data_IF_804574570731
#
_entry.id   IF_804574570731
#
_cell.length_a   1.000
_cell.length_b   1.000
_cell.length_c   1.000
_cell.angle_alpha   90.00
_cell.angle_beta   90.00
_cell.angle_gamma   90.00
#
_symmetry.space_group_name_H-M   'P 1'
#
loop_
_entity.id
_entity.type
_entity.pdbx_description
1 polymer ?
#
# COMPACT_ATOMS: atom_id res chain seq x y z
N UNK A 1 16.03 24.09 -35.12
CA UNK A 1 16.70 22.89 -35.95
C UNK A 1 15.66 21.78 -36.12
N UNK A 2 15.91 21.59 -37.77
CA UNK A 2 14.52 20.62 -38.49
C UNK A 2 15.48 19.35 -38.47
N UNK A 3 14.89 18.17 -38.86
CA UNK A 3 14.42 17.20 -39.53
C UNK A 3 13.70 15.94 -39.11
N UNK A 4 12.38 16.56 -40.50
CA UNK A 4 11.61 16.30 -40.70
C UNK A 4 11.62 14.88 -42.28
N UNK A 5 11.14 13.41 -41.37
CA UNK A 5 11.86 12.71 -42.78
C UNK A 5 10.43 12.15 -43.33
N UNK A 6 10.41 12.57 -44.53
CA UNK A 6 9.48 12.52 -45.77
C UNK A 6 9.54 10.66 -46.02
N UNK A 7 8.96 10.09 -46.07
CA UNK A 7 8.80 8.66 -46.84
C UNK A 7 9.12 8.81 -48.69
N UNK A 8 9.95 7.64 -48.94
CA UNK A 8 9.90 7.49 -50.14
C UNK A 8 9.19 6.18 -50.76
N UNK A 9 8.15 6.99 -51.61
CA UNK A 9 7.16 5.45 -52.30
C UNK A 9 8.26 4.73 -53.13
N UNK A 10 8.52 3.40 -53.45
CA UNK A 10 8.43 3.04 -54.55
C UNK A 10 7.77 1.79 -54.28
N UNK A 11 6.90 1.71 -55.62
CA UNK A 11 5.81 0.27 -55.90
C UNK A 11 6.88 -0.85 -56.31
N UNK A 12 6.11 -2.12 -56.27
CA UNK A 12 5.76 -3.43 -56.47
C UNK A 12 7.07 -3.95 -57.64
N UNK A 13 7.35 -4.95 -57.15
CA UNK A 13 7.71 -6.19 -58.05
C UNK A 13 8.25 -7.75 -57.30
N UNK A 14 6.96 -8.61 -58.33
CA UNK A 14 7.28 -9.79 -57.42
C UNK A 14 8.41 -10.31 -57.94
N UNK A 15 7.98 -11.59 -57.03
CA UNK A 15 8.98 -13.25 -57.16
C UNK A 15 9.67 -12.98 -57.25
N UNK A 16 10.70 -13.78 -55.93
CA UNK A 16 11.37 -15.11 -56.67
C UNK A 16 12.26 -15.56 -55.28
N UNK A 17 12.43 -16.20 -54.90
CA UNK A 17 12.93 -16.53 -53.69
C UNK A 17 14.42 -16.76 -53.77
N UNK A 18 15.71 -16.38 -53.35
CA UNK A 18 17.15 -16.45 -53.66
C UNK A 18 17.50 -18.12 -52.43
N UNK A 19 17.69 -18.69 -53.51
CA UNK A 19 18.76 -19.69 -53.20
C UNK A 19 20.04 -19.18 -52.34
N UNK A 20 20.25 -19.80 -50.80
CA UNK A 20 21.20 -19.60 -50.10
C UNK A 20 22.58 -19.51 -51.35
N UNK A 21 23.48 -18.88 -51.55
CA UNK A 21 24.43 -19.15 -51.97
C UNK A 21 25.79 -18.34 -51.19
N UNK A 22 26.59 -18.82 -50.35
CA UNK A 22 27.24 -18.32 -49.44
C UNK A 22 28.78 -19.04 -49.86
N UNK A 23 29.69 -18.21 -50.41
CA UNK A 23 31.04 -18.29 -50.50
C UNK A 23 31.90 -17.77 -49.21
N UNK A 24 32.25 -18.93 -48.82
CA UNK A 24 33.20 -18.01 -47.52
C UNK A 24 34.72 -18.15 -48.07
N UNK A 25 34.92 -17.13 -47.15
CA UNK A 25 36.51 -16.42 -46.91
C UNK A 25 36.54 -17.03 -45.18
N UNK A 26 37.59 -17.56 -45.12
CA UNK A 26 38.07 -17.94 -43.45
C UNK A 26 37.94 -16.75 -42.57
N UNK A 27 37.77 -16.93 -41.40
CA UNK A 27 38.18 -16.23 -40.39
C UNK A 27 36.90 -14.71 -40.55
N UNK A 28 36.16 -15.77 -39.42
CA UNK A 28 36.00 -14.58 -38.43
C UNK A 28 34.65 -15.13 -37.95
N UNK A 29 34.36 -15.84 -36.44
CA UNK A 29 33.59 -16.99 -35.75
C UNK A 29 32.53 -15.59 -35.36
N UNK A 30 31.52 -15.30 -35.85
CA UNK A 30 30.45 -14.19 -35.38
C UNK A 30 29.64 -15.39 -33.97
N UNK A 31 30.42 -15.27 -32.86
CA UNK A 31 29.21 -15.78 -32.14
C UNK A 31 27.71 -14.80 -31.78
N UNK A 32 26.75 -15.60 -31.67
CA UNK A 32 25.26 -14.89 -31.75
C UNK A 32 24.67 -13.99 -32.21
N UNK A 33 24.05 -13.89 -33.55
CA UNK A 33 23.74 -13.12 -33.32
C UNK A 33 22.08 -13.45 -33.36
N UNK A 34 21.23 -12.94 -32.41
CA UNK A 34 19.93 -12.89 -31.94
C UNK A 34 19.04 -11.87 -33.02
N UNK A 35 18.09 -12.66 -33.33
CA UNK A 35 17.69 -11.68 -34.25
C UNK A 35 16.29 -11.51 -33.74
N UNK A 36 15.89 -10.10 -33.60
CA UNK A 36 15.09 -9.57 -33.55
C UNK A 36 13.45 -10.17 -34.23
N UNK A 37 12.97 -10.62 -33.10
CA UNK A 37 11.10 -11.16 -33.35
C UNK A 37 10.20 -9.88 -33.45
N UNK A 38 10.62 -9.05 -33.49
CA UNK A 38 9.40 -7.70 -33.74
C UNK A 38 8.80 -7.86 -34.73
N UNK A 39 8.18 -8.76 -34.91
CA UNK A 39 7.12 -7.82 -36.77
C UNK A 39 6.58 -7.14 -36.16
N UNK A 40 6.89 -6.14 -37.13
CA UNK A 40 5.97 -4.50 -38.01
C UNK A 40 5.14 -5.00 -39.12
N UNK A 41 4.95 -5.86 -39.49
CA UNK A 41 4.05 -5.94 -40.32
C UNK A 41 2.94 -6.59 -39.82
N UNK A 42 1.88 -5.60 -39.21
CA UNK A 42 0.55 -6.02 -38.59
C UNK A 42 0.52 -5.39 -37.04
N UNK A 43 1.65 -4.50 -36.66
CA UNK A 43 1.55 -3.79 -35.51
C UNK A 43 -0.25 -2.99 -35.55
N UNK A 44 -0.47 -3.09 -34.47
CA UNK A 44 -1.65 -2.50 -34.04
C UNK A 44 -1.62 -1.07 -33.51
N UNK A 45 -2.02 -0.09 -34.24
CA UNK A 45 -1.37 1.67 -33.81
C UNK A 45 -2.77 1.99 -32.85
N UNK A 46 -2.30 2.10 -31.33
CA UNK A 46 -3.24 3.49 -30.67
C UNK A 46 -3.28 4.83 -31.27
N UNK A 47 -3.88 5.53 -31.01
CA UNK A 47 -3.82 7.29 -31.20
C UNK A 47 -4.67 7.82 -29.96
N UNK A 48 -3.65 8.90 -29.77
CA UNK A 48 -4.63 10.07 -29.07
C UNK A 48 -4.11 11.20 -28.78
N UNK A 49 -4.74 12.12 -27.87
CA UNK A 49 -4.11 13.37 -27.98
C UNK A 49 -2.45 13.80 -27.72
N UNK A 50 -2.20 14.47 -28.51
CA UNK A 50 -0.49 14.79 -28.33
C UNK A 50 -0.27 15.73 -27.10
N UNK A 51 -1.09 16.46 -27.29
CA UNK A 51 -1.59 17.88 -26.03
C UNK A 51 -1.92 17.43 -25.10
N UNK A 52 -2.13 16.25 -24.55
CA UNK A 52 -2.91 15.23 -23.60
C UNK A 52 -1.74 14.37 -22.92
N UNK A 53 -1.02 14.23 -23.84
CA UNK A 53 0.33 12.92 -23.57
C UNK A 53 0.14 11.80 -23.56
N UNK A 54 -1.13 11.78 -24.46
CA UNK A 54 -1.64 10.06 -24.60
C UNK A 54 -0.24 9.01 -24.86
N UNK A 55 -0.19 7.93 -24.13
CA UNK A 55 0.99 7.58 -24.35
C UNK A 55 2.02 7.26 -23.39
N UNK A 56 1.67 8.18 -22.11
CA UNK A 56 2.53 8.90 -21.66
C UNK A 56 2.93 7.48 -20.64
N UNK A 57 2.04 6.41 -19.85
CA UNK A 57 2.24 5.31 -20.05
C UNK A 57 1.44 4.84 -20.49
N UNK A 58 2.22 3.41 -20.67
CA UNK A 58 1.30 2.22 -21.37
C UNK A 58 1.86 0.77 -20.62
N UNK A 59 0.47 -0.05 -20.04
CA UNK A 59 0.86 -1.39 -19.50
C UNK A 59 -0.31 -2.26 -19.86
N UNK A 60 0.38 -3.37 -20.14
CA UNK A 60 -0.75 -4.55 -20.43
C UNK A 60 -1.64 -5.07 -19.42
N UNK A 61 -2.85 -5.11 -19.00
CA UNK A 61 -3.82 -5.83 -18.11
C UNK A 61 -4.33 -7.19 -18.97
N UNK A 62 -4.78 -8.15 -18.45
CA UNK A 62 -5.84 -9.21 -18.67
C UNK A 62 -6.77 -9.38 -17.37
N UNK A 63 -7.78 -9.47 -17.52
CA UNK A 63 -8.58 -10.07 -16.91
C UNK A 63 -10.09 -11.34 -17.61
N UNK A 64 -10.39 -11.70 -16.38
CA UNK A 64 -12.19 -12.67 -16.96
C UNK A 64 -12.70 -11.85 -18.39
N UNK A 65 -12.35 -10.87 -18.56
CA UNK A 65 -13.53 -10.37 -19.54
C UNK A 65 -12.36 -9.63 -21.27
N UNK A 66 -10.87 -10.17 -20.87
CA UNK A 66 -9.92 -9.76 -22.15
C UNK A 66 -8.57 -9.22 -21.83
N UNK A 67 -8.16 -8.87 -22.79
CA UNK A 67 -6.73 -8.54 -22.61
C UNK A 67 -6.82 -7.03 -23.17
N UNK A 68 -6.12 -6.03 -22.09
CA UNK A 68 -6.10 -4.53 -22.36
C UNK A 68 -4.79 -4.15 -22.46
N UNK A 69 -5.16 -3.20 -22.94
CA UNK A 69 -4.04 -1.81 -22.68
C UNK A 69 -4.20 -0.52 -22.07
N UNK A 70 -4.07 -0.77 -20.61
CA UNK A 70 -3.80 1.07 -19.84
C UNK A 70 -3.23 1.80 -20.50
N UNK A 71 -3.54 2.83 -20.70
CA UNK A 71 -3.07 4.09 -21.54
C UNK A 71 -3.24 5.58 -20.74
N UNK A 72 -2.04 5.73 -19.85
CA UNK A 72 -2.38 7.16 -19.11
C UNK A 72 -2.46 8.50 -20.67
N UNK A 73 -3.17 9.25 -19.72
CA UNK A 73 -3.03 10.84 -20.52
C UNK A 73 -2.91 11.80 -19.69
N UNK A 74 -1.37 11.97 -18.86
CA UNK A 74 -1.43 12.61 -17.32
C UNK A 74 -1.81 14.40 -17.49
N UNK A 75 -2.18 14.88 -18.63
CA UNK A 75 -2.41 15.97 -19.15
C UNK A 75 -3.96 16.10 -19.65
N UNK A 76 -4.59 15.51 -19.48
CA UNK A 76 -5.79 15.73 -20.04
C UNK A 76 -6.57 16.45 -19.17
N UNK A 77 -7.80 17.62 -19.93
CA UNK A 77 -8.02 18.18 -18.56
C UNK A 77 -7.97 19.49 -19.38
N UNK A 78 -8.37 20.78 -18.39
CA UNK A 78 -8.65 22.20 -19.01
C UNK A 78 -7.15 22.83 -18.26
N UNK A 79 -6.72 23.56 -18.85
CA UNK A 79 -5.84 24.65 -18.21
C UNK A 79 -5.88 24.67 -16.37
N UNK A 80 -7.00 24.97 -16.42
CA UNK A 80 -7.56 25.10 -14.39
C UNK A 80 -7.09 24.02 -13.56
N UNK A 81 -7.44 23.08 -14.19
CA UNK A 81 -8.11 21.23 -13.88
C UNK A 81 -7.36 20.58 -14.54
N UNK A 82 -6.03 20.20 -14.84
CA UNK A 82 -5.61 19.35 -15.55
C UNK A 82 -5.20 18.09 -14.87
N UNK A 83 -6.23 17.19 -14.38
CA UNK A 83 -6.75 16.12 -13.44
C UNK A 83 -6.15 14.62 -14.38
N UNK A 84 -5.35 14.96 -15.43
CA UNK A 84 -5.40 13.79 -16.23
C UNK A 84 -6.09 12.34 -16.19
N UNK A 85 -5.99 11.38 -16.95
CA UNK A 85 -6.97 10.45 -17.03
C UNK A 85 -5.68 9.44 -17.50
N UNK A 86 -6.77 7.73 -17.73
CA UNK A 86 -6.40 6.70 -18.18
C UNK A 86 -7.35 6.30 -19.21
N UNK A 87 -7.11 5.47 -20.05
CA UNK A 87 -7.81 5.27 -21.36
C UNK A 87 -7.70 3.29 -21.35
N UNK A 88 -8.87 2.64 -21.35
CA UNK A 88 -8.52 1.22 -21.79
C UNK A 88 -8.37 1.24 -23.34
N UNK A 89 -7.52 0.11 -23.93
CA UNK A 89 -7.79 -0.16 -25.36
C UNK A 89 -7.83 -1.83 -25.19
N UNK A 90 -9.12 -1.93 -26.02
CA UNK A 90 -8.95 -3.61 -26.64
C UNK A 90 -7.97 -3.74 -27.01
N UNK A 91 -6.94 -5.70 -27.03
CA UNK A 91 -5.96 -5.69 -28.14
C UNK A 91 -6.67 -6.70 -28.90
N UNK A 92 -7.94 -7.57 -28.58
CA UNK A 92 -8.17 -8.58 -29.13
C UNK A 92 -9.44 -7.91 -29.95
N UNK A 93 -9.95 -6.89 -29.96
CA UNK A 93 -10.61 -6.68 -30.93
C UNK A 93 -9.86 -5.87 -32.37
N UNK A 94 -11.31 -5.63 -33.54
CA UNK A 94 -10.92 -5.35 -34.72
C UNK A 94 -10.72 -3.71 -34.49
N UNK A 95 -11.46 -3.21 -33.36
CA UNK A 95 -10.90 -1.26 -33.41
C UNK A 95 -10.06 -1.30 -32.94
N UNK A 96 -8.98 0.21 -33.34
CA UNK A 96 -8.11 0.24 -32.33
C UNK A 96 -8.40 1.44 -31.29
N UNK A 97 -9.99 1.55 -31.04
CA UNK A 97 -10.51 2.53 -30.10
C UNK A 97 -10.30 2.41 -28.51
N UNK A 98 -9.67 3.32 -28.04
CA UNK A 98 -9.67 3.70 -26.80
C UNK A 98 -10.74 4.55 -25.77
N UNK A 99 -11.07 3.53 -24.68
CA UNK A 99 -12.57 3.78 -23.93
C UNK A 99 -11.84 4.85 -23.02
N UNK A 100 -12.08 5.72 -22.60
CA UNK A 100 -11.91 6.43 -21.23
C UNK A 100 -12.54 5.58 -20.21
N UNK A 101 -11.53 5.83 -19.27
CA UNK A 101 -12.45 5.11 -17.57
C UNK A 101 -13.15 6.17 -16.88
N UNK A 102 -13.07 6.71 -17.16
CA UNK A 102 -13.69 7.75 -16.21
C UNK A 102 -13.22 7.81 -14.88
N UNK A 103 -12.62 7.53 -14.13
CA UNK A 103 -12.11 7.43 -12.73
C UNK A 103 -12.31 8.90 -12.02
N UNK A 104 -12.60 10.02 -12.46
CA UNK A 104 -12.69 10.87 -11.86
C UNK A 104 -13.86 11.21 -11.05
N UNK A 105 -15.03 10.19 -11.68
CA UNK A 105 -16.13 10.13 -11.10
C UNK A 105 -16.46 9.19 -9.75
N UNK A 106 -15.31 8.27 -9.65
CA UNK A 106 -15.09 7.42 -9.02
C UNK A 106 -14.18 7.04 -8.02
N UNK A 107 -14.10 8.08 -7.75
CA UNK A 107 -12.88 8.68 -6.10
C UNK A 107 -13.79 9.20 -5.26
N UNK A 108 -14.80 8.23 -4.78
CA UNK A 108 -15.47 8.72 -3.54
C UNK A 108 -14.23 7.98 -2.44
N UNK A 109 -12.96 8.79 -2.06
CA UNK A 109 -12.02 8.23 -1.06
C UNK A 109 -12.77 8.70 -0.01
N UNK A 110 -13.55 7.86 0.92
CA UNK A 110 -14.04 8.23 2.66
C UNK A 110 -12.59 9.01 2.79
N UNK A 111 -12.91 10.30 3.46
CA UNK A 111 -11.58 10.95 4.30
C UNK A 111 -10.71 11.61 3.88
N UNK A 112 -10.47 12.07 2.45
CA UNK A 112 -9.60 12.87 2.16
C UNK A 112 -10.27 14.36 2.03
N UNK A 113 -9.14 14.69 3.17
CA UNK A 113 -9.23 16.13 3.07
C UNK A 113 -8.88 16.97 2.49
N UNK A 114 -7.89 16.86 1.49
CA UNK A 114 -7.45 17.78 0.07
C UNK A 114 -7.54 16.50 -1.08
N UNK A 115 -8.64 17.07 -2.18
CA UNK A 115 -8.66 16.94 -3.47
C UNK A 115 -7.47 17.97 -4.11
N UNK A 116 -6.63 17.83 -4.37
CA UNK A 116 -5.54 18.69 -4.87
C UNK A 116 -5.93 18.83 -6.34
N UNK A 117 -6.35 19.81 -7.22
CA UNK A 117 -6.20 20.33 -7.99
C UNK A 117 -5.18 20.08 -8.72
N UNK A 118 -5.32 19.93 -10.10
CA UNK A 118 -4.38 19.33 -11.00
C UNK A 118 -3.04 18.61 -10.85
N UNK A 119 -4.11 16.92 -10.07
CA UNK A 119 -3.45 15.60 -10.31
C UNK A 119 -3.01 15.66 -11.72
N UNK A 120 -1.98 15.00 -11.85
CA UNK A 120 -1.89 13.98 -13.24
C UNK A 120 -1.84 12.35 -13.14
N UNK A 121 -3.70 12.21 -13.37
CA UNK A 121 -3.79 11.00 -13.11
C UNK A 121 -3.11 10.20 -15.00
N UNK A 122 -2.81 9.44 -14.45
CA UNK A 122 -1.96 8.31 -15.43
C UNK A 122 -0.66 8.54 -16.08
N UNK A 123 -0.22 9.39 -14.88
CA UNK A 123 1.80 9.41 -14.92
C UNK A 123 2.18 8.16 -14.59
N UNK A 124 1.39 7.17 -14.07
CA UNK A 124 2.11 6.17 -13.27
C UNK A 124 1.11 4.86 -13.33
N UNK A 125 1.38 3.72 -14.06
CA UNK A 125 0.43 2.47 -13.91
C UNK A 125 0.85 1.43 -13.21
N UNK A 126 0.61 0.79 -12.53
CA UNK A 126 1.37 -0.59 -11.77
C UNK A 126 -0.06 -1.82 -11.43
N UNK A 127 0.20 -2.77 -12.03
CA UNK A 127 -0.71 -4.29 -11.62
C UNK A 127 -1.21 -4.32 -10.17
N UNK A 128 -1.93 -4.02 -9.78
CA UNK A 128 -2.50 -4.44 -8.36
C UNK A 128 -2.35 -5.86 -8.22
N UNK A 129 -1.49 -6.51 -7.86
CA UNK A 129 -1.35 -8.58 -7.68
C UNK A 129 -1.70 -8.28 -6.10
N UNK A 130 -3.00 -8.99 -5.75
CA UNK A 130 -3.44 -9.09 -4.37
C UNK A 130 -2.63 -9.61 -3.49
N UNK A 131 -2.57 -9.55 -1.97
CA UNK A 131 -1.26 -9.58 -0.83
C UNK A 131 -0.38 -9.60 -0.31
N UNK A 132 0.41 -8.91 -0.37
CA UNK A 132 1.38 -8.13 0.63
C UNK A 132 0.72 -7.20 1.75
N UNK A 133 -1.04 -7.88 1.95
CA UNK A 133 -1.59 -7.02 3.02
C UNK A 133 -0.98 -6.92 4.67
N UNK A 134 -1.46 -6.20 5.25
CA UNK A 134 -1.44 -6.16 6.38
C UNK A 134 -1.40 -8.13 7.44
N UNK A 135 -0.53 -8.31 7.86
CA UNK A 135 -0.84 -9.33 8.88
C UNK A 135 -1.51 -8.87 10.31
N UNK A 136 -2.39 -9.47 10.65
CA UNK A 136 -2.77 -8.92 11.96
C UNK A 136 -2.74 -10.56 12.89
N UNK A 137 -2.26 -9.83 14.28
CA UNK A 137 -2.46 -10.75 15.34
C UNK A 137 -3.16 -9.80 16.65
N UNK A 138 -3.88 -10.76 17.61
CA UNK A 138 -5.02 -10.53 18.81
C UNK A 138 -3.86 -11.10 20.01
N UNK A 139 -3.55 -10.47 20.64
CA UNK A 139 -3.40 -10.91 21.71
C UNK A 139 -4.42 -10.21 23.03
N UNK A 140 -5.13 -11.01 23.63
CA UNK A 140 -5.80 -10.81 24.96
C UNK A 140 -4.92 -10.74 26.09
N UNK A 141 -5.30 -9.86 27.11
CA UNK A 141 -4.98 -9.75 28.40
C UNK A 141 -5.51 -9.72 29.77
N UNK A 142 -4.70 -9.51 30.50
CA UNK A 142 -5.65 -9.65 31.94
C UNK A 142 -4.49 -9.62 33.04
N UNK A 143 -4.83 -11.00 33.99
CA UNK A 143 -3.84 -11.19 35.09
C UNK A 143 -2.86 -12.04 33.95
N UNK A 144 -2.37 -12.80 33.06
CA UNK A 144 -1.86 -13.44 32.13
C UNK A 144 -1.94 -13.28 30.39
N UNK A 145 -0.99 -12.75 29.55
CA UNK A 145 -1.24 -12.36 27.89
C UNK A 145 -1.40 -13.78 27.31
N UNK A 146 -2.34 -14.03 26.67
CA UNK A 146 -2.43 -14.88 25.62
C UNK A 146 -2.71 -14.62 24.04
N UNK A 147 -2.08 -15.54 22.99
CA UNK A 147 -2.28 -14.93 21.98
C UNK A 147 -3.79 -15.67 21.68
N UNK A 148 -4.36 -14.99 20.96
CA UNK A 148 -5.62 -15.68 20.19
C UNK A 148 -5.32 -15.85 18.76
N UNK A 149 -4.65 -15.48 18.45
CA UNK A 149 -4.19 -16.33 16.90
C UNK A 149 -2.77 -15.36 16.59
N UNK A 150 -1.93 -15.71 15.60
CA UNK A 150 -0.76 -15.79 15.18
C UNK A 150 -0.72 -14.52 13.72
N UNK A 151 0.15 -13.51 13.41
CA UNK A 151 0.73 -13.39 12.13
C UNK A 151 -0.29 -13.83 11.05
N UNK A 152 0.22 -14.69 11.17
CA UNK A 152 0.14 -16.10 9.76
C UNK A 152 -1.20 -16.67 9.66
N UNK A 153 -1.84 -16.74 10.90
CA UNK A 153 -2.90 -17.76 10.85
C UNK A 153 -4.05 -17.09 9.75
N UNK A 154 -4.25 -15.90 9.66
CA UNK A 154 -5.37 -15.40 9.07
C UNK A 154 -5.14 -14.38 7.89
N UNK A 155 -5.37 -14.58 6.44
CA UNK A 155 -4.83 -13.71 5.86
C UNK A 155 -5.75 -12.57 4.63
N UNK A 156 -6.79 -12.88 5.21
CA UNK A 156 -7.62 -12.15 4.14
C UNK A 156 -8.51 -11.54 5.55
N UNK A 157 -8.94 -10.15 5.13
CA UNK A 157 -9.79 -9.72 6.20
C UNK A 157 -10.89 -10.05 6.54
N UNK A 158 -11.91 -10.44 5.56
CA UNK A 158 -12.88 -11.57 5.94
C UNK A 158 -12.61 -12.52 7.22
N UNK A 159 -11.41 -13.40 6.80
CA UNK A 159 -11.04 -14.62 7.77
C UNK A 159 -10.79 -13.89 9.37
N UNK A 160 -9.79 -12.83 9.14
CA UNK A 160 -9.83 -11.78 10.02
C UNK A 160 -10.81 -11.33 11.43
N UNK A 161 -11.75 -10.77 10.51
CA UNK A 161 -12.68 -10.36 11.20
C UNK A 161 -13.90 -11.38 11.84
N UNK A 162 -13.93 -12.25 11.01
CA UNK A 162 -14.34 -13.22 11.67
C UNK A 162 -13.87 -13.96 13.06
N UNK A 163 -12.93 -14.53 12.58
CA UNK A 163 -11.69 -14.88 13.95
C UNK A 163 -12.07 -13.89 15.22
N UNK A 164 -11.82 -12.63 15.27
CA UNK A 164 -11.63 -11.19 16.24
C UNK A 164 -12.92 -11.58 16.58
N UNK A 165 -14.43 -11.45 15.81
CA UNK A 165 -15.68 -11.78 16.23
C UNK A 165 -15.85 -12.77 17.20
N UNK A 166 -15.21 -13.92 16.95
CA UNK A 166 -15.54 -15.02 17.82
C UNK A 166 -14.45 -15.21 19.43
N UNK A 167 -13.66 -14.14 19.15
CA UNK A 167 -12.83 -14.02 20.29
C UNK A 167 -13.71 -14.10 21.94
N UNK A 168 -13.72 -15.10 22.58
CA UNK A 168 -14.59 -14.84 24.05
C UNK A 168 -13.46 -14.17 25.26
N UNK A 169 -14.34 -13.27 25.64
CA UNK A 169 -13.48 -12.33 27.04
C UNK A 169 -12.92 -13.23 28.15
N UNK A 170 -11.77 -13.70 28.15
CA UNK A 170 -11.31 -14.18 29.17
C UNK A 170 -11.25 -13.52 30.94
N UNK A 171 -11.75 -12.51 31.06
CA UNK A 171 -11.79 -11.82 32.22
C UNK A 171 -10.45 -11.75 32.92
N UNK A 172 -10.41 -11.85 34.12
CA UNK A 172 -8.84 -11.67 35.14
C UNK A 172 -9.31 -10.22 36.37
N UNK A 173 -8.74 -10.65 36.95
CA UNK A 173 -8.98 -9.89 38.48
C UNK A 173 -8.01 -8.71 38.48
N UNK A 174 -7.15 -8.68 37.67
CA UNK A 174 -6.05 -7.83 36.99
C UNK A 174 -6.18 -7.24 35.72
N UNK A 175 -4.80 -6.35 35.73
CA UNK A 175 -4.50 -5.64 34.54
C UNK A 175 -3.15 -5.86 34.44
N UNK A 176 -2.17 -6.54 33.90
CA UNK A 176 -0.51 -6.54 33.91
C UNK A 176 -0.70 -6.20 32.33
N UNK A 177 -0.77 -4.67 31.68
CA UNK A 177 -0.43 -4.33 30.56
C UNK A 177 1.07 -4.20 30.15
N UNK A 178 1.78 -3.95 31.22
CA UNK A 178 2.91 -3.87 30.57
C UNK A 178 3.95 -5.47 30.38
N UNK A 179 3.28 -6.48 31.23
CA UNK A 179 3.74 -7.41 30.86
C UNK A 179 3.04 -8.38 29.57
N UNK A 180 2.15 -7.62 29.09
CA UNK A 180 1.36 -8.01 27.92
C UNK A 180 2.17 -6.95 26.59
N UNK A 181 2.96 -5.83 27.27
CA UNK A 181 3.07 -5.28 26.05
C UNK A 181 4.80 -6.45 25.80
N UNK A 182 4.99 -6.48 26.50
CA UNK A 182 6.14 -7.31 26.97
C UNK A 182 6.42 -8.61 25.79
N UNK A 183 5.13 -9.46 26.60
CA UNK A 183 5.10 -10.68 25.74
C UNK A 183 4.79 -10.37 24.17
N UNK A 184 4.09 -9.38 23.67
CA UNK A 184 3.79 -9.53 22.83
C UNK A 184 4.99 -8.74 21.65
N UNK A 185 5.81 -7.99 22.25
CA UNK A 185 7.20 -8.02 21.68
C UNK A 185 8.28 -8.91 21.43
N UNK A 186 8.12 -9.70 22.74
CA UNK A 186 8.62 -11.37 22.39
C UNK A 186 8.70 -12.53 21.76
N UNK A 187 6.93 -12.12 21.45
CA UNK A 187 6.62 -13.26 21.02
C UNK A 187 5.87 -13.01 19.40
N UNK A 188 5.31 -11.78 19.31
CA UNK A 188 4.27 -11.66 18.18
C UNK A 188 4.68 -11.19 17.08
N UNK A 189 5.74 -10.57 16.93
CA UNK A 189 6.50 -10.23 15.75
C UNK A 189 7.53 -11.11 15.53
N UNK A 190 8.13 -12.63 15.78
CA UNK A 190 8.55 -13.56 15.72
C UNK A 190 8.52 -14.19 13.94
N UNK A 191 9.68 -14.47 13.24
CA UNK A 191 9.57 -15.38 12.14
C UNK A 191 8.25 -16.85 12.53
N UNK A 192 8.92 -16.95 13.68
CA UNK A 192 7.26 -18.57 13.76
C UNK A 192 6.38 -18.00 14.30
N UNK A 193 5.83 -17.09 14.01
CA UNK A 193 3.98 -16.35 14.67
C UNK A 193 4.04 -15.46 13.30
N UNK A 194 4.86 -15.66 12.34
CA UNK A 194 4.16 -15.00 11.09
C UNK A 194 5.09 -13.52 11.30
N UNK A 195 5.85 -13.13 11.56
CA UNK A 195 6.74 -11.66 11.73
C UNK A 195 7.84 -11.79 10.57
N UNK A 196 7.50 -10.78 9.97
CA UNK A 196 8.45 -10.28 8.93
C UNK A 196 9.62 -9.69 9.17
N UNK A 197 11.04 -10.28 8.76
CA UNK A 197 12.66 -9.63 9.47
C UNK A 197 12.25 -7.94 8.59
N UNK A 198 11.45 -7.21 7.55
CA UNK A 198 11.67 -6.31 7.09
C UNK A 198 10.02 -5.40 6.70
N UNK A 199 8.98 -5.96 7.77
CA UNK A 199 7.78 -5.05 7.89
C UNK A 199 8.38 -4.04 9.23
N UNK A 200 7.34 -3.40 8.88
CA UNK A 200 6.91 -2.60 10.28
C UNK A 200 6.32 -2.73 11.45
N UNK A 201 6.89 -3.00 12.39
CA UNK A 201 5.99 -3.64 13.17
C UNK A 201 5.05 -2.31 13.69
N UNK A 202 3.84 -2.26 14.65
CA UNK A 202 2.84 -1.73 14.82
C UNK A 202 2.04 -2.25 15.91
N UNK A 203 1.97 -1.99 17.27
CA UNK A 203 1.44 -2.83 18.34
C UNK A 203 0.07 -1.10 18.20
N UNK A 204 -1.22 -1.90 19.18
CA UNK A 204 -1.90 -1.63 19.30
C UNK A 204 -2.28 -1.86 20.67
N UNK A 205 -1.76 -0.87 21.68
CA UNK A 205 -2.48 -1.13 23.26
C UNK A 205 -3.99 -0.89 23.89
N UNK A 206 -5.29 -1.15 24.05
CA UNK A 206 -6.13 -0.81 24.09
C UNK A 206 -6.43 -1.32 25.77
N UNK A 207 -6.86 -0.28 26.38
CA UNK A 207 -7.15 -0.72 27.75
C UNK A 207 -8.54 0.29 28.40
N UNK A 208 -9.01 0.37 29.12
CA UNK A 208 -10.12 0.99 30.03
C UNK A 208 -9.66 0.39 31.36
N UNK A 209 -9.03 0.36 31.34
CA UNK A 209 -8.10 0.61 33.16
C UNK A 209 -6.73 1.14 33.15
N UNK A 210 -6.16 1.21 34.85
CA UNK A 210 -4.73 1.11 35.09
C UNK A 210 -4.17 -0.01 35.66
N UNK A 211 -3.04 -0.61 34.85
CA UNK A 211 -2.18 -1.06 34.88
C UNK A 211 -1.37 -1.64 36.56
N UNK A 212 -1.73 -2.84 36.83
CA UNK A 212 -1.48 -3.31 38.34
C UNK A 212 0.05 -3.58 37.79
N UNK A 213 0.85 -3.47 36.82
CA UNK A 213 2.46 -3.48 36.61
C UNK A 213 3.31 -2.54 36.10
N UNK A 214 2.44 -1.23 36.72
CA UNK A 214 3.77 -0.22 36.10
C UNK A 214 4.71 0.10 36.23
N UNK A 215 5.22 -0.53 37.48
CA UNK A 215 6.62 -0.87 37.91
C UNK A 215 7.50 -1.25 36.57
N UNK A 216 7.16 -1.90 35.88
CA UNK A 216 7.71 -3.09 34.86
C UNK A 216 8.13 -1.77 33.56
N UNK A 217 7.07 -0.62 33.50
CA UNK A 217 7.09 0.57 32.26
C UNK A 217 8.75 1.18 32.03
N UNK A 218 9.33 1.28 32.99
CA UNK A 218 10.59 2.11 32.25
C UNK A 218 11.79 0.81 32.01
N UNK A 219 11.26 -0.56 31.88
CA UNK A 219 12.07 -1.55 31.21
C UNK A 219 11.37 -1.62 29.49
N UNK A 220 10.18 -1.97 29.85
CA UNK A 220 9.35 -3.10 28.43
C UNK A 220 9.53 -1.74 27.53
N UNK A 221 8.97 -0.20 27.86
CA UNK A 221 8.98 0.80 27.00
C UNK A 221 10.22 0.96 25.74
N UNK A 222 11.40 0.63 26.66
CA UNK A 222 12.33 0.97 26.34
C UNK A 222 12.88 -0.04 25.13
N UNK A 223 12.35 -1.03 26.11
CA UNK A 223 12.47 -2.34 24.91
C UNK A 223 12.36 -2.61 23.74
N UNK A 224 10.62 -1.83 23.52
CA UNK A 224 10.12 -2.06 22.35
C UNK A 224 10.63 -0.83 21.72
N UNK A 225 11.29 0.50 22.08
CA UNK A 225 11.93 1.19 21.04
C UNK A 225 12.93 0.62 20.19
N UNK A 226 13.46 -0.25 21.34
CA UNK A 226 15.32 -0.94 20.39
C UNK A 226 15.20 -1.74 19.82
N UNK A 227 13.76 -2.24 19.57
CA UNK A 227 12.93 -3.24 18.67
C UNK A 227 12.66 -2.70 17.33
N UNK A 228 12.35 -0.86 17.53
CA UNK A 228 11.71 -0.78 16.45
C UNK A 228 9.87 -0.66 15.96
N UNK A 229 9.49 -0.93 17.16
CA UNK A 229 8.08 -0.90 17.75
C UNK A 229 7.39 -0.33 17.71
N UNK A 230 6.19 0.25 16.88
CA UNK A 230 5.80 1.50 17.04
C UNK A 230 4.77 1.44 17.53
N UNK A 231 4.21 2.33 18.44
CA UNK A 231 3.03 1.45 19.49
C UNK A 231 2.02 3.09 19.41
N UNK A 232 0.51 2.87 19.10
CA UNK A 232 -0.33 3.34 19.66
C UNK A 232 -0.98 2.90 20.97
N UNK A 233 -1.98 3.58 21.70
CA UNK A 233 -1.76 3.63 23.05
C UNK A 233 -3.80 4.25 23.12
N UNK A 234 -4.55 3.35 23.39
CA UNK A 234 -6.17 3.67 23.29
C UNK A 234 -6.53 3.65 24.70
N UNK A 235 -6.83 4.51 25.42
CA UNK A 235 -7.63 4.93 26.33
C UNK A 235 -9.40 4.93 26.38
N UNK A 236 -10.03 3.74 26.90
CA UNK A 236 -11.64 3.51 26.86
C UNK A 236 -12.17 4.36 28.69
N UNK A 237 -12.77 5.55 28.01
CA UNK A 237 -13.19 6.59 29.48
C UNK A 237 -14.56 6.13 30.07
N UNK A 238 -15.21 4.96 29.18
CA UNK A 238 -16.42 5.10 29.40
C UNK A 238 -16.74 4.49 31.71
N UNK A 239 -16.06 3.62 32.01
CA UNK A 239 -16.14 3.91 32.98
C UNK A 239 -16.05 4.84 33.90
N UNK A 240 -15.06 5.24 33.72
CA UNK A 240 -14.43 6.79 34.54
C UNK A 240 -15.56 7.63 34.49
N UNK A 241 -16.20 7.76 33.29
CA UNK A 241 -16.70 9.19 33.30
C UNK A 241 -18.37 8.86 34.05
N UNK A 242 -18.42 7.19 33.19
CA UNK A 242 -19.70 6.85 34.15
C UNK A 242 -20.35 7.07 35.75
N UNK A 243 -18.88 6.45 36.46
CA UNK A 243 -18.96 6.71 38.12
C UNK A 243 -18.33 8.01 38.24
N UNK A 244 -17.98 9.08 37.02
CA UNK A 244 -17.29 10.31 37.92
C UNK A 244 -16.11 10.00 38.61
N UNK A 245 -15.30 9.30 37.84
CA UNK A 245 -14.00 9.05 38.52
C UNK A 245 -12.58 9.99 37.54
N UNK A 246 -11.74 10.61 38.11
CA UNK A 246 -11.07 11.10 37.80
C UNK A 246 -9.69 10.03 36.51
N UNK A 247 -9.55 10.29 35.11
CA UNK A 247 -8.54 9.56 34.28
C UNK A 247 -7.43 9.89 34.44
N UNK A 248 -7.11 10.70 34.69
CA UNK A 248 -5.88 11.55 34.83
C UNK A 248 -4.66 10.26 34.72
N UNK A 249 -4.90 9.57 35.53
CA UNK A 249 -3.56 8.81 35.84
C UNK A 249 -3.44 7.50 34.83
N UNK A 250 -4.67 7.24 34.47
CA UNK A 250 -4.84 6.06 33.01
C UNK A 250 -4.51 6.83 31.96
N UNK A 251 -5.00 7.99 31.68
CA UNK A 251 -4.31 8.90 30.90
C UNK A 251 -2.89 9.23 30.60
N UNK A 252 -2.47 9.57 31.40
CA UNK A 252 -0.77 9.65 31.69
C UNK A 252 -0.19 7.91 31.34
N UNK A 253 -0.78 7.34 31.87
CA UNK A 253 -0.14 5.77 31.43
C UNK A 253 -0.07 5.22 29.85
N UNK A 254 -1.49 6.02 29.35
CA UNK A 254 -1.14 5.09 28.06
C UNK A 254 -0.47 6.04 27.04
N UNK A 255 -0.69 7.41 27.07
CA UNK A 255 0.46 8.20 26.72
C UNK A 255 2.09 7.85 26.86
N UNK A 256 2.22 6.98 27.84
CA UNK A 256 3.38 6.68 28.09
C UNK A 256 3.84 5.55 27.28
N UNK A 257 2.96 4.84 26.88
CA UNK A 257 3.05 3.68 26.20
C UNK A 257 2.98 4.01 24.51
N UNK A 258 2.57 5.20 24.42
CA UNK A 258 2.45 5.56 22.74
C UNK A 258 4.01 6.33 22.18
N UNK A 259 3.88 6.09 21.45
CA UNK A 259 5.38 6.53 20.85
C UNK A 259 5.16 7.56 20.80
N UNK A 260 6.94 8.18 20.91
CA UNK A 260 6.85 10.01 20.67
C UNK A 260 6.62 10.20 18.88
N UNK A 261 5.89 12.03 18.93
CA UNK A 261 5.37 12.39 19.92
C UNK A 261 3.93 11.90 19.96
N UNK A 262 3.34 12.45 21.78
CA UNK A 262 2.57 10.96 22.25
C UNK A 262 1.03 11.65 21.33
N UNK A 263 1.02 13.14 21.20
CA UNK A 263 -0.19 13.55 20.40
C UNK A 263 -0.28 12.69 18.98
N UNK A 264 0.49 12.12 18.26
CA UNK A 264 0.39 11.49 17.10
C UNK A 264 -0.16 9.60 17.58
N UNK A 265 0.23 9.49 18.49
CA UNK A 265 -0.08 7.59 19.01
C UNK A 265 -1.16 7.37 20.11
N UNK A 266 -1.49 8.25 20.82
CA UNK A 266 -2.37 8.55 21.83
C UNK A 266 -3.66 8.81 21.08
N UNK A 267 -4.90 8.03 21.66
CA UNK A 267 -6.19 8.42 21.48
C UNK A 267 -6.75 7.79 22.94
N UNK A 268 -8.27 8.48 22.85
CA UNK A 268 -9.15 8.46 23.92
C UNK A 268 -10.49 8.57 23.69
N UNK A 269 -11.47 7.64 24.15
CA UNK A 269 -12.74 7.74 23.84
C UNK A 269 -13.88 7.77 24.87
N UNK A 270 -14.85 7.73 24.70
CA UNK A 270 -15.32 8.22 25.76
C UNK A 270 -16.71 6.89 26.05
N UNK A 271 -16.44 6.03 25.22
CA UNK A 271 -17.22 4.88 25.37
C UNK A 271 -16.71 3.96 24.14
N UNK A 272 -16.87 2.60 24.75
CA UNK A 272 -16.29 1.52 23.59
C UNK A 272 -17.20 1.70 22.01
N UNK A 273 -18.55 2.13 21.84
CA UNK A 273 -19.11 2.42 20.48
C UNK A 273 -18.04 3.38 19.54
N UNK A 274 -17.43 4.47 20.36
CA UNK A 274 -17.02 5.39 19.92
C UNK A 274 -15.47 5.22 19.45
N UNK A 275 -15.01 3.94 19.77
CA UNK A 275 -13.78 2.85 19.02
C UNK A 275 -14.08 2.59 17.26
N UNK A 276 -15.51 2.95 17.04
CA UNK A 276 -15.32 3.07 15.42
C UNK A 276 -14.16 4.01 14.82
N UNK A 277 -14.91 5.41 15.53
CA UNK A 277 -14.52 6.59 14.81
C UNK A 277 -13.09 6.81 14.62
N UNK A 278 -12.22 6.40 15.74
CA UNK A 278 -11.01 6.27 15.67
C UNK A 278 -10.45 4.88 15.14
N UNK A 279 -11.20 4.29 14.71
CA UNK A 279 -10.60 3.34 13.90
C UNK A 279 -10.09 3.63 12.46
N UNK A 280 -11.09 4.52 11.77
CA UNK A 280 -10.57 5.22 10.79
C UNK A 280 -9.41 5.86 10.48
N UNK A 281 -9.50 6.80 11.58
CA UNK A 281 -8.30 7.38 12.29
C UNK A 281 -6.95 6.87 12.05
N UNK A 282 -7.14 5.91 12.99
CA UNK A 282 -5.69 5.16 13.35
C UNK A 282 -5.58 4.20 12.31
N UNK A 283 -6.48 3.75 11.29
CA UNK A 283 -5.87 3.10 9.88
C UNK A 283 -4.77 4.35 9.28
N UNK A 284 -5.60 5.31 8.96
CA UNK A 284 -5.09 6.43 7.93
C UNK A 284 -3.76 6.30 8.66
N UNK A 285 -3.31 6.57 9.72
CA UNK A 285 -2.11 7.23 10.36
C UNK A 285 -1.05 5.99 10.29
N UNK A 286 -1.52 4.54 10.56
CA UNK A 286 -0.72 3.43 10.37
C UNK A 286 -0.59 3.13 8.69
N UNK A 287 -1.24 3.74 7.82
CA UNK A 287 -0.79 3.40 6.39
C UNK A 287 -0.20 4.45 6.25
N UNK A 288 0.57 5.85 6.64
CA UNK A 288 1.32 6.35 6.22
C UNK A 288 2.83 6.10 7.02
N UNK A 289 2.95 5.21 8.10
CA UNK A 289 4.36 4.64 8.30
C UNK A 289 4.95 4.02 7.69
N UNK A 290 4.35 2.61 6.88
CA UNK A 290 4.49 2.29 6.10
C UNK A 290 5.40 2.91 4.52
N UNK A 291 5.34 4.27 4.83
CA UNK A 291 5.28 5.11 3.72
C UNK A 291 6.30 6.10 4.21
N UNK A 292 7.17 6.01 5.20
CA UNK A 292 7.97 7.63 5.82
C UNK A 292 9.18 7.23 6.80
N UNK A 293 10.31 6.73 5.86
CA UNK A 293 11.36 7.01 7.10
C UNK A 293 11.65 8.15 7.74
N UNK A 294 12.64 7.87 8.97
CA UNK A 294 12.91 8.89 10.18
C UNK A 294 13.47 10.17 9.53
N UNK A 295 12.98 11.65 10.01
CA UNK A 295 13.70 12.52 10.12
C UNK A 295 13.65 13.89 9.82
N UNK A 296 13.36 15.04 10.47
CA UNK A 296 12.56 15.83 10.26
C UNK A 296 13.04 17.06 9.16
N UNK A 297 13.31 17.01 8.21
CA UNK A 297 13.64 17.45 6.87
C UNK A 297 12.25 17.54 6.17
N UNK A 298 12.01 18.02 5.53
CA UNK A 298 10.52 18.11 4.35
C UNK A 298 10.16 16.62 4.41
N UNK A 299 8.75 16.55 4.61
CA UNK A 299 8.74 15.28 5.58
C UNK A 299 7.75 14.18 4.03
N UNK A 300 6.42 14.61 3.77
CA UNK A 300 6.28 14.62 2.57
C UNK A 300 4.64 15.30 2.24
N UNK A 301 4.95 16.40 2.30
CA UNK A 301 4.84 17.58 1.88
C UNK A 301 4.66 18.18 0.17
N UNK A 302 5.95 17.24 -0.22
CA UNK A 302 6.35 17.51 -1.27
C UNK A 302 6.17 15.89 -2.11
N UNK A 303 6.12 14.96 -1.64
CA UNK A 303 6.51 13.27 -1.92
C UNK A 303 5.97 12.81 -3.16
N UNK A 304 4.92 13.81 -3.60
CA UNK A 304 4.98 12.81 -5.11
C UNK A 304 4.63 11.53 -4.73
N UNK A 305 3.92 11.03 -4.25
CA UNK A 305 3.60 9.64 -3.88
C UNK A 305 2.98 9.53 -5.26
N UNK A 306 3.42 8.05 -5.49
CA UNK A 306 2.83 7.65 -7.18
C UNK A 306 3.64 8.07 -8.59
N UNK A 307 5.01 9.19 -8.15
CA UNK A 307 5.51 9.38 -9.32
C UNK A 307 6.20 8.68 -10.14
N UNK A 308 7.29 7.26 -9.26
CA UNK A 308 7.34 5.76 -10.03
C UNK A 308 6.86 4.89 -9.48
N UNK A 309 6.50 3.81 -9.82
CA UNK A 309 6.09 2.58 -9.20
C UNK A 309 6.30 1.15 -9.81
N UNK A 310 7.28 0.07 -9.11
CA UNK A 310 7.72 -1.12 -9.84
C UNK A 310 7.28 -2.15 -7.99
N UNK A 311 6.53 -3.36 -9.12
CA UNK A 311 6.22 -4.33 -8.63
C UNK A 311 7.51 -5.46 -8.41
N UNK A 312 7.81 -5.81 -6.91
CA UNK A 312 8.76 -6.82 -6.70
C UNK A 312 8.03 -7.90 -6.34
N UNK A 313 8.15 -9.38 -7.29
CA UNK A 313 7.79 -10.68 -6.23
C UNK A 313 9.10 -10.33 -5.00
N UNK A 314 8.54 -10.25 -3.92
CA UNK A 314 9.47 -10.47 -2.88
C UNK A 314 9.60 -12.13 -2.21
N UNK A 315 10.61 -12.67 -2.39
CA UNK A 315 10.98 -13.94 -2.03
C UNK A 315 11.05 -13.96 -0.64
#
# INVERSE_FOLDING_TARGET
MYEGIRPRQHRAGNLTSPLSFCLQKSSWYIEHSQGFNVGTSGAKIFSGSSVEEFGYTVQQFSNHQGQWLLVGAPWKGYTQNRMGDVYKCAIAGPTTTCSKLNLQSSINIPNVQNINVNMSLGLTLMPSTKNSGFMVSIIQYGVTPEMEFKLDTYKTRSTIVQAAAAIPQRGGTETNTFQAIEYARANAFLPSNGGRPGASKVMVVVTDGESHDNSKRNQVIPACEKDGITRFGIAVLGYYIRNNIDSKKLVEEIKSIASVPSDKFYFNVSAEDALLEIAGTLGDRIFNIEGTGTGGEFQMEFSQVGFSAHQTKNQ
#
